data_IF_896706216054
#
_entry.id   IF_896706216054
#
_cell.length_a   1.000
_cell.length_b   1.000
_cell.length_c   1.000
_cell.angle_alpha   90.00
_cell.angle_beta   90.00
_cell.angle_gamma   90.00
#
_symmetry.space_group_name_H-M   'P 1'
#
loop_
_entity.id
_entity.type
_entity.pdbx_description
1 polymer ?
#
# COMPACT_ATOMS: atom_id res chain seq x y z
N UNK A 1 22.54 -14.51 -55.23
CA UNK A 1 22.93 -15.86 -56.68
C UNK A 1 21.83 -17.63 -56.05
N UNK A 2 21.90 -18.42 -56.96
CA UNK A 2 20.86 -19.38 -56.35
C UNK A 2 21.49 -20.49 -55.18
N UNK A 3 20.04 -21.01 -54.27
CA UNK A 3 19.89 -22.06 -54.43
C UNK A 3 21.25 -23.45 -53.51
N UNK A 4 21.08 -24.62 -52.49
CA UNK A 4 19.67 -25.59 -52.56
C UNK A 4 20.20 -25.67 -51.18
N UNK A 5 18.67 -25.87 -50.27
CA UNK A 5 17.75 -27.02 -50.23
C UNK A 5 18.43 -28.13 -49.77
N UNK A 6 17.79 -29.16 -48.41
CA UNK A 6 17.30 -29.96 -48.39
C UNK A 6 16.37 -30.11 -46.55
N UNK A 7 15.45 -30.34 -46.36
CA UNK A 7 14.47 -31.37 -47.02
C UNK A 7 14.63 -33.05 -46.82
N UNK A 8 14.51 -33.78 -45.66
CA UNK A 8 14.00 -35.02 -45.60
C UNK A 8 12.70 -35.15 -44.28
N UNK A 9 11.85 -35.92 -44.68
CA UNK A 9 10.27 -36.22 -43.85
C UNK A 9 9.68 -37.17 -43.91
N UNK A 10 8.76 -37.52 -42.69
CA UNK A 10 7.66 -38.50 -42.56
C UNK A 10 7.78 -39.66 -42.52
N UNK A 11 7.01 -40.50 -41.56
CA UNK A 11 5.51 -40.92 -42.02
C UNK A 11 4.53 -40.92 -40.64
N UNK A 12 3.21 -40.89 -41.17
CA UNK A 12 2.59 -41.21 -39.89
C UNK A 12 1.32 -42.04 -40.93
N UNK A 13 1.18 -42.77 -39.90
CA UNK A 13 -0.15 -44.04 -40.55
C UNK A 13 -1.65 -43.86 -40.27
N UNK A 14 -2.71 -43.97 -40.45
CA UNK A 14 -4.17 -43.56 -40.58
C UNK A 14 -4.32 -45.14 -40.71
N UNK A 15 -6.00 -45.55 -39.77
CA UNK A 15 -6.89 -46.75 -39.66
C UNK A 15 -7.95 -46.27 -39.34
N UNK A 16 -8.93 -45.95 -39.88
CA UNK A 16 -10.70 -45.68 -39.47
C UNK A 16 -11.42 -46.63 -40.33
N UNK A 17 -12.23 -47.10 -39.40
CA UNK A 17 -13.62 -47.69 -40.17
C UNK A 17 -15.04 -47.33 -39.55
N UNK A 18 -16.17 -47.60 -39.67
CA UNK A 18 -17.40 -46.96 -39.55
C UNK A 18 -18.26 -48.40 -39.33
N UNK A 19 -19.31 -48.80 -39.21
CA UNK A 19 -20.94 -47.77 -39.13
C UNK A 19 -21.53 -48.45 -38.32
N UNK A 20 -23.33 -48.17 -38.41
CA UNK A 20 -23.91 -49.05 -37.92
C UNK A 20 -24.55 -48.18 -36.10
N UNK A 21 -25.74 -48.13 -35.33
CA UNK A 21 -27.21 -47.81 -36.72
C UNK A 21 -28.18 -47.66 -35.59
N UNK A 22 -28.80 -45.60 -36.19
CA UNK A 22 -30.70 -46.23 -35.96
C UNK A 22 -31.24 -46.84 -34.88
N UNK A 23 -31.82 -46.38 -34.32
CA UNK A 23 -33.54 -45.66 -33.39
C UNK A 23 -34.03 -46.54 -31.78
N UNK A 24 -34.49 -45.65 -30.93
CA UNK A 24 -35.95 -45.55 -30.92
C UNK A 24 -36.33 -46.80 -30.26
N UNK A 25 -36.60 -47.17 -29.40
CA UNK A 25 -38.29 -47.27 -28.44
C UNK A 25 -38.19 -47.16 -27.02
N UNK A 26 -39.47 -47.09 -26.66
CA UNK A 26 -40.03 -48.42 -25.91
C UNK A 26 -39.51 -47.82 -23.76
N UNK A 27 -39.97 -46.94 -22.94
CA UNK A 27 -41.17 -48.23 -22.05
C UNK A 27 -40.81 -49.21 -20.86
N UNK A 28 -40.85 -48.03 -19.42
CA UNK A 28 -41.42 -48.06 -18.26
C UNK A 28 -40.37 -49.07 -17.58
N UNK A 29 -40.71 -49.51 -16.11
CA UNK A 29 -41.28 -50.15 -15.24
C UNK A 29 -39.68 -51.31 -14.76
N UNK A 30 -39.33 -51.12 -12.88
CA UNK A 30 -38.58 -52.32 -13.18
C UNK A 30 -37.67 -52.11 -11.65
N UNK A 31 -38.41 -52.04 -10.61
CA UNK A 31 -37.95 -52.09 -9.56
C UNK A 31 -37.05 -51.52 -8.19
N UNK A 32 -37.73 -51.36 -6.91
CA UNK A 32 -37.12 -50.39 -5.70
C UNK A 32 -35.84 -51.64 -4.95
N UNK A 33 -34.43 -50.46 -4.77
CA UNK A 33 -33.97 -51.37 -3.68
C UNK A 33 -33.00 -50.26 -2.79
N UNK A 34 -33.59 -50.07 -1.82
CA UNK A 34 -34.13 -48.94 -0.43
C UNK A 34 -32.09 -49.33 0.03
N UNK A 35 -31.71 -48.14 0.32
CA UNK A 35 -30.19 -47.65 1.06
C UNK A 35 -30.94 -46.80 2.22
N UNK A 36 -30.62 -47.10 3.38
CA UNK A 36 -30.71 -46.58 4.58
C UNK A 36 -29.77 -44.92 4.42
N UNK A 37 -30.79 -43.57 4.64
CA UNK A 37 -29.66 -42.64 4.96
C UNK A 37 -29.19 -42.40 6.52
N UNK A 38 -27.83 -42.37 6.71
CA UNK A 38 -27.13 -41.99 7.86
C UNK A 38 -26.80 -40.39 8.33
N UNK A 39 -27.70 -40.21 8.89
CA UNK A 39 -27.76 -38.64 9.00
C UNK A 39 -26.66 -38.47 10.42
N UNK A 40 -25.97 -36.98 10.36
CA UNK A 40 -25.39 -36.79 11.19
C UNK A 40 -23.72 -36.94 11.20
N UNK A 41 -22.97 -35.67 10.86
CA UNK A 41 -22.57 -35.18 11.30
C UNK A 41 -22.50 -33.64 10.90
N UNK A 42 -23.79 -32.50 11.11
CA UNK A 42 -23.62 -31.02 11.10
C UNK A 42 -22.80 -30.85 12.20
N UNK A 43 -21.52 -30.33 11.18
CA UNK A 43 -20.26 -29.35 11.85
C UNK A 43 -21.24 -27.78 11.47
N UNK A 44 -21.98 -27.30 12.96
CA UNK A 44 -22.14 -25.94 13.34
C UNK A 44 -21.35 -25.83 12.90
N UNK A 45 -20.69 -24.67 11.81
CA UNK A 45 -19.86 -23.40 12.30
C UNK A 45 -20.04 -22.48 12.87
N UNK A 46 -19.52 -22.64 13.94
CA UNK A 46 -19.46 -20.89 14.80
C UNK A 46 -19.31 -20.21 14.07
N UNK A 47 -20.25 -19.73 13.86
CA UNK A 47 -19.69 -17.64 13.32
C UNK A 47 -19.47 -17.36 14.01
N UNK A 48 -18.28 -16.87 13.84
CA UNK A 48 -17.48 -15.75 14.84
C UNK A 48 -17.94 -14.50 15.10
N UNK A 49 -18.58 -13.93 16.10
CA UNK A 49 -19.74 -13.25 16.01
C UNK A 49 -18.79 -11.82 15.22
N UNK A 50 -19.29 -11.34 14.38
CA UNK A 50 -18.73 -10.02 13.83
C UNK A 50 -19.31 -8.83 14.40
N UNK A 51 -18.08 -8.60 14.86
CA UNK A 51 -17.73 -7.02 16.43
C UNK A 51 -19.45 -5.89 15.62
N UNK A 52 -19.50 -5.19 16.47
CA UNK A 52 -20.03 -3.93 16.34
C UNK A 52 -19.14 -3.05 15.25
N UNK A 53 -20.09 -3.15 14.16
CA UNK A 53 -19.07 -2.37 13.02
C UNK A 53 -18.98 -0.67 13.42
N UNK A 54 -19.94 -0.26 14.38
CA UNK A 54 -19.12 1.59 14.70
C UNK A 54 -18.05 1.59 16.20
N UNK A 55 -17.49 -0.01 16.36
CA UNK A 55 -15.88 -0.26 17.16
C UNK A 55 -15.24 -0.88 16.46
N UNK A 56 -15.18 -1.03 15.23
CA UNK A 56 -14.13 -1.84 14.65
C UNK A 56 -13.00 -0.75 14.11
N UNK A 57 -11.90 -1.26 15.32
CA UNK A 57 -10.56 -0.73 14.98
C UNK A 57 -9.84 -1.02 13.73
N UNK A 58 -9.47 0.16 12.90
CA UNK A 58 -8.64 0.06 11.45
C UNK A 58 -7.76 0.35 11.11
N UNK A 59 -6.37 -0.03 11.34
CA UNK A 59 -5.10 0.91 11.58
C UNK A 59 -5.06 0.89 10.32
N UNK A 60 -4.49 2.53 9.80
CA UNK A 60 -4.22 2.84 8.30
C UNK A 60 -2.91 3.73 8.45
N UNK A 61 -2.85 4.29 7.46
CA UNK A 61 -1.43 5.28 7.12
C UNK A 61 -1.78 6.47 6.87
N UNK A 62 -1.50 7.52 7.47
CA UNK A 62 -1.38 9.09 7.74
C UNK A 62 0.43 9.63 6.92
N UNK A 63 0.29 10.54 5.96
CA UNK A 63 1.47 10.42 4.96
C UNK A 63 1.79 12.24 5.19
N UNK A 64 2.81 12.16 6.46
CA UNK A 64 3.04 13.20 7.19
C UNK A 64 4.03 13.98 6.61
N UNK A 65 4.92 15.28 6.82
CA UNK A 65 6.47 15.08 6.12
C UNK A 65 7.98 15.04 7.11
N UNK A 66 8.85 14.37 6.41
CA UNK A 66 10.32 14.69 7.32
C UNK A 66 11.03 15.37 6.47
N UNK A 67 11.36 15.90 7.05
CA UNK A 67 12.86 16.89 5.96
C UNK A 67 11.64 17.42 4.99
N UNK A 68 12.08 17.42 3.47
CA UNK A 68 12.28 17.79 2.39
C UNK A 68 10.89 16.63 1.95
N UNK A 69 10.78 15.47 2.18
CA UNK A 69 9.88 14.23 1.56
C UNK A 69 8.75 13.78 2.50
N UNK A 70 7.57 13.17 1.67
CA UNK A 70 7.02 12.35 2.55
C UNK A 70 7.20 11.40 2.94
N UNK A 71 6.35 11.32 4.72
CA UNK A 71 6.77 10.18 5.46
C UNK A 71 5.77 9.43 6.12
N UNK A 72 5.64 8.30 6.05
CA UNK A 72 4.44 7.42 6.36
C UNK A 72 4.52 7.43 8.43
N UNK A 73 3.51 7.99 8.89
CA UNK A 73 2.88 7.63 10.35
C UNK A 73 1.40 6.74 10.69
N UNK A 74 1.53 6.15 11.81
CA UNK A 74 0.44 5.42 11.59
C UNK A 74 -0.62 6.01 12.94
N UNK A 75 -2.16 5.97 11.94
CA UNK A 75 -3.07 5.99 12.95
C UNK A 75 -4.56 4.79 13.16
N UNK A 76 -5.11 5.19 13.96
CA UNK A 76 -6.60 3.60 13.78
C UNK A 76 -7.38 4.36 13.80
N UNK A 77 -8.40 4.56 12.99
CA UNK A 77 -9.29 4.87 12.82
C UNK A 77 -10.78 3.90 13.82
N UNK A 78 -11.56 4.25 13.82
CA UNK A 78 -12.65 3.56 14.48
C UNK A 78 -13.96 3.98 14.00
N UNK A 79 -14.94 2.59 13.42
CA UNK A 79 -15.89 2.12 12.88
C UNK A 79 -15.63 2.94 11.66
N UNK A 80 -16.97 3.18 10.68
CA UNK A 80 -17.49 3.15 9.50
C UNK A 80 -16.60 4.39 8.60
N UNK A 81 -16.39 5.23 9.17
CA UNK A 81 -16.09 6.74 8.57
C UNK A 81 -14.12 6.50 8.35
N UNK A 82 -13.40 5.76 8.02
CA UNK A 82 -12.17 5.24 8.04
C UNK A 82 -11.54 6.64 7.30
N UNK A 83 -11.86 6.97 5.85
CA UNK A 83 -11.28 7.66 5.25
C UNK A 83 -11.07 9.08 5.39
N UNK A 84 -12.18 9.57 6.03
CA UNK A 84 -12.87 11.24 7.06
C UNK A 84 -12.02 10.77 8.42
N UNK A 85 -11.87 10.28 8.94
CA UNK A 85 -10.56 10.17 10.29
C UNK A 85 -9.71 9.93 9.50
N UNK A 86 -9.11 9.51 9.14
CA UNK A 86 -7.73 9.95 8.42
C UNK A 86 -7.45 10.93 7.89
N UNK A 87 -8.00 11.69 7.08
CA UNK A 87 -7.88 12.87 7.30
C UNK A 87 -8.23 13.80 8.22
N UNK A 88 -9.00 13.99 9.01
CA UNK A 88 -9.21 14.98 10.15
C UNK A 88 -8.10 14.45 11.00
N UNK A 89 -7.35 13.30 11.02
CA UNK A 89 -6.29 13.26 11.69
C UNK A 89 -4.95 13.97 11.19
N UNK A 90 -5.05 13.81 9.92
CA UNK A 90 -4.13 14.67 9.00
C UNK A 90 -3.90 16.01 9.49
N UNK A 91 -5.34 16.89 9.40
CA UNK A 91 -5.49 17.91 9.16
C UNK A 91 -5.03 18.76 11.15
N UNK A 92 -5.03 17.73 11.78
CA UNK A 92 -4.66 17.65 13.18
C UNK A 92 -2.98 17.64 13.09
N UNK A 93 -2.45 17.21 12.20
CA UNK A 93 -0.85 17.11 12.41
C UNK A 93 -0.10 15.86 12.89
N UNK A 94 1.05 15.77 13.00
CA UNK A 94 1.53 14.43 13.67
C UNK A 94 1.55 14.50 14.93
N UNK A 95 1.14 13.60 16.10
CA UNK A 95 1.30 13.60 17.11
C UNK A 95 1.60 12.23 17.52
N UNK A 96 1.63 11.69 19.55
CA UNK A 96 2.07 10.57 19.67
C UNK A 96 3.34 10.05 19.15
N UNK A 97 3.62 8.83 18.70
CA UNK A 97 4.97 8.31 17.69
C UNK A 97 5.30 9.16 16.89
N UNK A 98 4.50 9.44 16.07
CA UNK A 98 4.65 10.06 14.36
C UNK A 98 5.07 11.10 15.09
N UNK A 99 4.94 12.23 15.88
CA UNK A 99 5.63 13.33 16.17
C UNK A 99 7.28 13.06 16.89
N UNK A 100 7.35 12.24 17.87
CA UNK A 100 8.53 11.69 18.32
C UNK A 100 9.61 11.25 17.27
N UNK A 101 8.95 10.73 16.39
CA UNK A 101 9.87 10.22 14.84
C UNK A 101 9.61 11.14 13.95
N UNK A 102 9.79 12.53 14.25
CA UNK A 102 10.43 13.83 13.60
C UNK A 102 9.74 14.42 12.44
N UNK A 103 8.22 13.81 12.59
CA UNK A 103 7.38 14.17 11.46
C UNK A 103 6.70 15.71 11.81
N UNK A 104 6.44 16.90 10.78
CA UNK A 104 5.79 17.37 10.76
C UNK A 104 4.72 17.96 9.53
N UNK A 105 3.74 18.86 9.64
CA UNK A 105 3.03 19.01 8.57
C UNK A 105 2.91 20.27 7.75
N UNK A 106 2.46 20.15 6.37
CA UNK A 106 2.46 21.56 5.60
C UNK A 106 1.08 21.89 4.94
N UNK A 107 0.33 21.74 5.90
CA UNK A 107 -1.08 21.81 5.98
C UNK A 107 -0.83 22.82 6.79
N UNK A 108 -2.06 24.03 6.67
CA UNK A 108 -1.92 25.26 7.67
C UNK A 108 -2.36 24.79 9.10
N UNK A 109 -2.63 25.74 10.05
CA UNK A 109 -2.99 25.58 11.10
C UNK A 109 -4.70 26.06 10.71
N UNK A 110 -6.03 25.53 11.26
CA UNK A 110 -7.41 25.79 11.12
C UNK A 110 -7.89 25.65 9.72
N UNK A 111 -7.64 24.77 9.11
CA UNK A 111 -7.25 23.83 7.78
C UNK A 111 -9.05 23.10 8.50
N UNK A 112 -10.17 23.39 7.81
CA UNK A 112 -11.12 22.43 7.99
C UNK A 112 -11.59 21.69 6.82
N UNK A 113 -11.47 20.29 7.19
CA UNK A 113 -12.53 19.18 6.48
C UNK A 113 -14.16 19.89 6.18
N UNK A 114 -14.09 20.27 4.84
CA UNK A 114 -16.00 20.57 5.02
C UNK A 114 -17.22 19.07 4.36
N UNK A 115 -16.24 19.05 3.54
CA UNK A 115 -16.98 17.72 3.13
C UNK A 115 -15.44 16.28 2.69
N UNK A 116 -15.91 15.29 2.43
CA UNK A 116 -15.41 13.92 1.68
C UNK A 116 -16.40 12.78 1.37
N UNK A 117 -16.67 13.21 0.20
CA UNK A 117 -17.17 11.98 -0.54
C UNK A 117 -16.38 11.45 -1.38
N UNK A 118 -16.69 9.20 -1.67
CA UNK A 118 -16.05 8.60 -2.56
C UNK A 118 -17.10 7.86 -3.25
N UNK A 119 -16.99 8.46 -4.59
CA UNK A 119 -17.85 8.00 -5.76
C UNK A 119 -17.10 7.01 -7.07
N UNK A 120 -17.76 6.33 -7.51
CA UNK A 120 -16.94 5.66 -9.01
C UNK A 120 -15.23 5.39 -8.80
N UNK A 121 -14.32 5.43 -8.05
CA UNK A 121 -13.42 5.47 -7.80
C UNK A 121 -12.44 6.83 -7.39
N UNK A 122 -13.56 7.74 -7.18
CA UNK A 122 -12.76 9.70 -7.10
C UNK A 122 -13.30 9.49 -5.87
N UNK A 123 -12.35 10.13 -5.10
CA UNK A 123 -12.09 10.78 -3.62
C UNK A 123 -12.77 12.11 -4.02
N UNK A 124 -13.43 12.77 -3.58
CA UNK A 124 -13.59 14.46 -3.64
C UNK A 124 -13.32 14.75 -2.46
N UNK A 125 -12.59 15.20 -2.05
CA UNK A 125 -12.56 16.34 -1.18
C UNK A 125 -12.72 17.75 -1.25
N UNK A 126 -13.25 18.16 0.20
CA UNK A 126 -13.48 19.97 0.37
C UNK A 126 -13.08 20.33 1.30
N UNK A 127 -12.26 21.15 1.22
CA UNK A 127 -11.12 21.92 2.32
C UNK A 127 -11.32 23.51 2.39
N UNK A 128 -10.48 24.12 3.62
CA UNK A 128 -11.47 25.09 3.41
C UNK A 128 -10.13 26.31 2.61
N UNK A 129 -10.50 27.61 2.93
CA UNK A 129 -9.34 28.51 1.82
C UNK A 129 -8.32 28.60 2.28
N UNK A 130 -7.85 28.08 3.87
CA UNK A 130 -7.10 27.88 4.56
C UNK A 130 -5.71 26.66 3.88
N UNK A 131 -6.49 26.03 3.22
CA UNK A 131 -5.68 24.97 2.51
C UNK A 131 -5.12 25.11 1.21
N UNK A 132 -5.54 26.43 0.77
CA UNK A 132 -4.83 26.98 -0.62
C UNK A 132 -3.86 28.20 -0.34
N UNK A 133 -4.10 28.54 0.88
CA UNK A 133 -3.41 29.72 1.32
C UNK A 133 -1.73 29.86 1.49
N UNK A 134 -0.79 30.79 1.29
CA UNK A 134 0.81 30.55 2.87
C UNK A 134 1.62 29.40 1.58
N UNK A 135 2.76 29.51 2.41
CA UNK A 135 4.02 28.64 1.82
C UNK A 135 4.67 29.28 0.94
N UNK A 136 5.02 28.50 0.49
CA UNK A 136 5.91 28.00 -1.23
C UNK A 136 6.20 27.19 -2.07
N UNK A 137 6.73 27.19 -2.95
CA UNK A 137 6.54 26.13 -4.00
C UNK A 137 6.69 24.79 -3.26
N UNK A 138 7.79 24.05 -2.62
CA UNK A 138 7.68 23.25 -2.17
C UNK A 138 6.62 22.81 -0.60
N UNK A 139 6.35 23.50 -0.27
CA UNK A 139 5.41 23.21 0.75
C UNK A 139 3.73 23.04 0.59
N UNK A 140 3.62 23.75 -0.92
CA UNK A 140 2.40 23.33 -1.55
C UNK A 140 2.33 21.98 -2.06
N UNK A 141 3.10 21.61 -2.69
CA UNK A 141 3.72 20.80 -3.24
C UNK A 141 3.28 19.61 -1.70
N UNK A 142 4.01 19.55 -1.00
CA UNK A 142 4.01 18.48 -0.15
C UNK A 142 2.77 18.91 0.84
N UNK A 143 1.80 19.80 0.86
CA UNK A 143 0.60 19.94 1.79
C UNK A 143 -0.17 18.89 0.57
N UNK A 144 -0.47 19.19 -0.84
CA UNK A 144 -1.26 18.28 -1.74
C UNK A 144 -0.35 16.96 -1.62
N UNK A 145 0.79 16.72 -1.30
CA UNK A 145 0.72 15.02 -1.66
C UNK A 145 0.61 14.65 0.01
N UNK A 146 0.55 15.08 1.17
CA UNK A 146 0.12 14.62 1.82
C UNK A 146 -1.31 14.24 2.42
N UNK A 147 -2.04 14.97 1.34
CA UNK A 147 -3.65 14.42 1.34
C UNK A 147 -3.74 13.33 0.13
N UNK A 148 -3.42 12.84 -0.44
CA UNK A 148 -3.57 12.46 -2.18
C UNK A 148 -3.06 11.14 -1.55
N UNK A 149 -1.40 10.83 -0.92
CA UNK A 149 -0.56 9.76 -0.93
C UNK A 149 -1.83 8.86 0.67
N UNK A 150 -2.52 10.31 1.40
CA UNK A 150 -3.17 9.60 2.49
C UNK A 150 -4.78 8.50 2.09
N UNK A 151 -5.40 9.31 0.65
CA UNK A 151 -6.77 8.93 0.19
C UNK A 151 -6.29 7.77 -0.83
N UNK A 152 -5.30 7.54 -1.87
CA UNK A 152 -5.03 6.81 -2.48
C UNK A 152 -4.40 5.53 -1.92
N UNK A 153 -4.14 5.16 -0.82
CA UNK A 153 -4.24 4.40 0.22
C UNK A 153 -5.38 3.65 0.03
N UNK A 154 -6.65 3.81 0.04
CA UNK A 154 -7.23 3.17 0.36
C UNK A 154 -7.85 2.24 -1.19
N UNK A 155 -8.11 1.03 -1.08
CA UNK A 155 -8.24 0.11 -2.67
C UNK A 155 -9.85 0.68 -3.10
N UNK A 156 -10.59 1.93 -2.72
CA UNK A 156 -11.61 2.31 -3.41
C UNK A 156 -11.16 3.65 -4.29
N UNK A 157 -10.40 4.45 -4.01
CA UNK A 157 -9.68 5.44 -4.63
C UNK A 157 -8.49 5.34 -5.33
N UNK A 158 -8.99 5.28 -6.66
CA UNK A 158 -8.00 5.63 -8.00
C UNK A 158 -7.41 7.09 -8.48
N UNK A 159 -8.50 8.10 -7.87
CA UNK A 159 -8.38 9.81 -7.90
C UNK A 159 -8.75 10.06 -6.92
N UNK A 160 -8.10 11.60 -6.61
CA UNK A 160 -7.95 12.09 -5.99
C UNK A 160 -8.28 13.64 -6.52
N UNK A 161 -9.81 14.22 -6.28
CA UNK A 161 -9.95 15.63 -6.50
C UNK A 161 -10.69 16.25 -5.64
N UNK A 162 -10.11 18.16 -5.58
CA UNK A 162 -10.13 19.02 -4.90
C UNK A 162 -11.11 20.12 -4.54
N UNK A 163 -11.60 19.93 -4.07
CA UNK A 163 -12.67 21.54 -3.65
C UNK A 163 -11.74 22.39 -2.47
N UNK A 164 -12.47 23.65 -3.08
CA UNK A 164 -11.94 24.61 -1.89
C UNK A 164 -13.78 25.61 -1.51
N UNK A 165 -13.59 25.88 -0.23
CA UNK A 165 -14.82 26.61 -0.03
C UNK A 165 -16.57 25.68 -0.72
N UNK A 166 -16.16 24.74 -1.05
CA UNK A 166 -17.02 24.10 -2.11
C UNK A 166 -17.31 24.60 -3.47
N UNK A 167 -16.32 25.15 -3.89
CA UNK A 167 -16.08 25.62 -5.28
C UNK A 167 -15.12 24.91 -5.66
N UNK A 168 -15.43 24.45 -7.62
CA UNK A 168 -13.58 23.86 -8.05
C UNK A 168 -13.04 24.55 -8.71
N UNK A 169 -11.67 25.10 -8.15
CA UNK A 169 -10.69 25.83 -8.45
C UNK A 169 -10.33 25.71 -10.15
N UNK A 170 -9.34 26.50 -10.63
CA UNK A 170 -8.55 26.13 -11.35
C UNK A 170 -7.33 25.62 -11.31
N UNK A 171 -6.50 25.82 -9.47
CA UNK A 171 -5.41 25.09 -8.95
C UNK A 171 -5.47 25.87 -8.21
N UNK A 172 -5.12 24.68 -7.51
CA UNK A 172 -4.41 24.74 -5.98
C UNK A 172 -3.24 25.99 -5.36
N UNK A 173 -3.12 26.59 -4.66
CA UNK A 173 -2.09 27.66 -4.50
C UNK A 173 -2.19 28.73 -5.70
N UNK A 174 -1.10 29.68 -4.61
CA UNK A 174 -0.12 30.67 -5.92
C UNK A 174 0.19 30.16 -6.80
N UNK A 175 0.71 29.15 -7.03
CA UNK A 175 1.65 28.09 -8.08
C UNK A 175 0.67 27.69 -9.54
N UNK A 176 -0.83 27.56 -9.12
CA UNK A 176 -2.19 26.89 -9.49
C UNK A 176 -1.56 25.18 -9.65
N UNK A 177 -1.01 24.44 -8.48
CA UNK A 177 -0.95 23.06 -8.67
C UNK A 177 -2.39 22.57 -9.42
N UNK A 178 -2.43 21.13 -9.92
CA UNK A 178 -3.28 20.97 -10.57
C UNK A 178 -4.54 20.21 -9.25
N UNK A 179 -5.75 20.53 -9.32
CA UNK A 179 -6.99 19.85 -8.69
C UNK A 179 -7.79 18.48 -8.46
N UNK A 180 -7.05 17.67 -9.55
CA UNK A 180 -6.83 16.14 -10.14
C UNK A 180 -5.46 15.50 -10.00
N UNK A 181 -5.55 14.07 -9.05
CA UNK A 181 -4.94 13.55 -9.25
C UNK A 181 -4.76 11.77 -8.81
N UNK A 182 -3.66 11.21 -9.77
CA UNK A 182 -3.69 10.12 -10.12
C UNK A 182 -2.11 9.67 -9.60
N UNK A 183 -1.80 8.31 -8.92
CA UNK A 183 -0.54 7.75 -8.34
C UNK A 183 0.23 9.18 -8.07
N UNK A 184 0.17 9.05 -6.88
CA UNK A 184 1.06 10.14 -6.02
C UNK A 184 2.31 9.87 -5.61
N UNK A 185 3.21 8.76 -6.17
CA UNK A 185 4.75 8.34 -6.60
C UNK A 185 4.85 9.02 -8.18
N UNK A 186 3.90 9.31 -9.18
CA UNK A 186 4.07 9.73 -10.28
C UNK A 186 4.09 11.18 -10.25
N UNK A 187 2.61 11.89 -9.53
CA UNK A 187 2.47 13.28 -9.44
C UNK A 187 3.58 13.67 -7.79
N UNK A 188 3.94 13.57 -7.13
CA UNK A 188 4.96 13.94 -6.20
C UNK A 188 6.26 12.92 -6.12
N UNK A 189 6.66 12.88 -7.42
CA UNK A 189 7.94 12.31 -7.39
C UNK A 189 9.03 12.84 -6.55
N UNK A 190 9.17 14.03 -6.79
CA UNK A 190 9.96 15.33 -6.32
C UNK A 190 10.04 15.47 -5.06
N UNK A 191 9.22 14.87 -4.04
CA UNK A 191 8.69 14.68 -2.89
C UNK A 191 8.74 13.56 -1.67
N UNK A 192 8.64 12.86 -2.94
CA UNK A 192 8.45 11.02 -2.14
C UNK A 192 10.12 10.50 -2.30
N UNK A 193 10.68 10.35 -1.05
CA UNK A 193 11.76 9.60 -0.44
C UNK A 193 12.18 8.49 -1.43
N UNK A 194 13.62 8.29 -1.74
CA UNK A 194 13.67 6.79 -2.98
C UNK A 194 13.18 5.65 -2.01
N UNK A 195 12.90 5.40 -0.77
CA UNK A 195 12.67 4.51 -0.10
C UNK A 195 11.74 4.99 1.19
N UNK A 196 10.26 4.83 0.71
CA UNK A 196 9.08 4.95 1.79
C UNK A 196 8.59 3.72 2.15
N UNK A 197 8.78 3.29 3.63
CA UNK A 197 8.51 1.96 4.65
C UNK A 197 6.93 2.11 5.01
N UNK A 198 6.40 1.52 4.56
CA UNK A 198 4.91 1.90 4.65
C UNK A 198 4.07 1.16 5.86
N UNK A 199 5.11 -0.42 6.18
CA UNK A 199 4.88 -1.34 7.53
C UNK A 199 6.01 -1.36 7.67
N UNK A 200 6.49 -1.72 9.39
CA UNK A 200 5.61 -1.01 10.60
C UNK A 200 5.55 0.61 10.25
N UNK A 201 4.90 0.92 10.89
CA UNK A 201 5.13 2.48 11.24
C UNK A 201 5.40 2.84 12.19
N UNK A 202 6.01 3.87 12.94
CA UNK A 202 6.59 4.56 13.58
C UNK A 202 5.95 4.06 15.58
N UNK A 203 6.84 3.47 16.14
CA UNK A 203 5.92 2.64 17.48
C UNK A 203 5.50 1.81 17.57
N UNK A 204 5.03 1.12 16.32
CA UNK A 204 4.26 0.16 16.55
C UNK A 204 5.11 -0.99 17.46
N UNK A 205 4.10 -2.12 18.20
CA UNK A 205 4.71 -3.54 18.91
C UNK A 205 5.29 -4.33 17.92
N UNK A 206 5.99 -5.28 17.95
CA UNK A 206 5.88 -6.43 17.01
C UNK A 206 6.25 -7.86 17.26
N UNK A 207 6.12 -8.57 17.23
CA UNK A 207 7.10 -9.97 17.58
C UNK A 207 7.72 -10.60 16.10
N UNK A 208 8.89 -11.42 15.92
CA UNK A 208 9.15 -11.64 14.93
C UNK A 208 9.45 -12.90 14.48
N UNK A 209 9.19 -13.72 13.03
CA UNK A 209 10.07 -12.43 12.32
C UNK A 209 8.75 -11.09 11.50
N UNK A 210 9.46 -9.73 11.29
CA UNK A 210 8.63 -8.68 11.13
C UNK A 210 9.15 -8.46 9.86
N UNK A 211 7.62 -8.73 9.34
CA UNK A 211 7.36 -8.20 7.62
C UNK A 211 7.84 -6.58 7.84
N UNK A 212 8.57 -6.60 6.98
CA UNK A 212 8.65 -4.70 6.01
C UNK A 212 8.58 -4.10 4.78
N UNK A 213 7.64 -3.54 4.63
CA UNK A 213 7.05 -3.53 3.04
C UNK A 213 7.12 -1.57 2.73
N UNK A 214 6.91 -1.50 1.66
CA UNK A 214 6.80 -0.34 1.27
C UNK A 214 7.22 -0.08 -0.19
N UNK A 215 7.87 1.36 -0.33
CA UNK A 215 8.20 1.36 -2.34
C UNK A 215 9.25 2.07 -2.31
N UNK A 216 9.96 1.63 -3.66
CA UNK A 216 11.17 2.38 -3.52
C UNK A 216 11.56 2.43 -5.23
N UNK A 217 12.89 3.85 -5.38
CA UNK A 217 13.58 3.70 -6.57
C UNK A 217 14.98 3.70 -6.15
N UNK A 218 15.59 2.65 -5.75
CA UNK A 218 16.61 2.61 -5.46
C UNK A 218 17.92 2.34 -6.66
N UNK A 219 18.81 2.45 -6.61
CA UNK A 219 19.93 2.12 -7.59
C UNK A 219 19.84 0.53 -7.96
N UNK A 220 19.57 0.25 -9.01
CA UNK A 220 19.38 -1.10 -9.04
C UNK A 220 18.47 -2.18 -8.59
N UNK A 221 17.40 -1.21 -7.87
CA UNK A 221 16.66 -1.83 -7.20
C UNK A 221 16.97 -2.31 -6.04
N UNK A 222 17.97 -2.04 -5.37
CA UNK A 222 18.91 -2.60 -4.27
C UNK A 222 19.01 -2.37 -3.25
N UNK A 223 18.25 -2.57 -2.11
CA UNK A 223 17.47 -2.10 -0.86
C UNK A 223 18.26 -2.83 0.77
N UNK A 224 19.33 -2.49 1.13
CA UNK A 224 19.95 -2.42 2.63
C UNK A 224 19.47 -2.36 3.56
N UNK A 225 19.34 -3.04 4.22
CA UNK A 225 18.44 -2.84 5.76
C UNK A 225 19.52 -3.46 6.61
N UNK A 226 18.59 -3.45 8.31
CA UNK A 226 18.95 -3.42 9.15
C UNK A 226 17.87 -3.42 10.70
N UNK A 227 17.76 -4.47 10.92
CA UNK A 227 16.88 -4.66 12.62
C UNK A 227 17.90 -4.29 13.57
N UNK A 228 17.68 -3.31 14.47
CA UNK A 228 18.75 -3.06 15.37
C UNK A 228 18.34 -2.72 17.05
N UNK A 229 18.34 -2.90 17.86
CA UNK A 229 18.20 -2.25 19.14
C UNK A 229 18.35 -0.67 19.14
N UNK A 230 17.78 0.21 20.36
CA UNK A 230 18.36 1.36 20.32
C UNK A 230 19.67 1.51 20.63
N UNK A 231 20.13 1.15 21.30
CA UNK A 231 21.27 0.41 22.53
C UNK A 231 22.78 0.06 20.85
N UNK A 232 22.64 0.24 19.88
CA UNK A 232 23.32 -0.36 18.77
C UNK A 232 23.67 -1.83 18.60
N UNK A 233 22.91 -2.79 19.21
CA UNK A 233 22.82 -3.91 18.60
C UNK A 233 22.43 -4.48 17.53
N UNK A 234 22.78 -5.11 16.67
CA UNK A 234 21.62 -5.35 15.15
C UNK A 234 21.67 -6.77 15.38
N UNK A 235 20.04 -7.28 15.44
CA UNK A 235 19.69 -8.56 15.63
C UNK A 235 19.43 -9.01 14.44
N UNK A 236 19.07 -8.51 13.02
CA UNK A 236 19.62 -8.99 11.87
C UNK A 236 19.64 -7.61 10.55
N UNK A 237 20.35 -8.47 10.07
CA UNK A 237 20.54 -7.53 8.52
C UNK A 237 20.63 -8.21 7.10
N UNK A 238 20.62 -7.15 6.39
CA UNK A 238 20.86 -7.57 4.91
C UNK A 238 20.50 -6.63 3.56
N UNK A 239 20.05 -7.45 2.30
CA UNK A 239 19.67 -6.35 1.49
C UNK A 239 18.51 -7.45 0.40
N UNK A 240 17.53 -6.17 -0.09
CA UNK A 240 16.93 -7.05 -0.78
C UNK A 240 17.20 -6.64 -2.31
N UNK A 241 16.83 -6.93 -4.07
CA UNK A 241 16.57 -6.57 -4.70
C UNK A 241 15.35 -6.48 -5.57
N UNK A 242 14.40 -5.91 -4.92
CA UNK A 242 12.96 -6.02 -5.01
C UNK A 242 11.90 -4.02 -4.73
N UNK A 243 11.12 -4.05 -5.31
CA UNK A 243 10.84 -2.31 -5.46
C UNK A 243 11.86 -1.96 -6.62
N UNK A 244 11.71 -0.49 -6.45
CA UNK A 244 11.74 0.48 -8.38
C UNK A 244 12.84 0.75 -8.64
N UNK A 245 13.43 1.37 -9.23
CA UNK A 245 14.55 1.53 -10.13
C UNK A 245 14.40 3.00 -10.97
N UNK A 246 15.45 3.58 -11.47
CA UNK A 246 15.61 4.96 -11.92
C UNK A 246 14.74 5.79 -12.32
N UNK A 247 13.80 6.33 -10.83
CA UNK A 247 12.85 7.14 -11.25
C UNK A 247 11.35 6.60 -11.37
N UNK A 248 11.26 4.94 -11.50
CA UNK A 248 9.69 4.44 -11.33
C UNK A 248 9.82 3.31 -9.98
N UNK A 249 9.08 4.18 -9.39
CA UNK A 249 8.43 3.86 -8.03
C UNK A 249 7.88 2.04 -8.35
N UNK A 250 8.27 0.97 -7.41
CA UNK A 250 7.78 -0.63 -7.30
C UNK A 250 7.78 -1.21 -5.79
N UNK A 251 6.89 -1.83 -5.32
CA UNK A 251 6.64 -2.33 -4.05
C UNK A 251 7.93 -3.30 -3.41
N UNK A 252 8.23 -3.50 -2.34
CA UNK A 252 8.67 -4.47 -2.15
C UNK A 252 8.65 -4.88 -0.69
N UNK A 253 8.67 -6.23 -0.26
CA UNK A 253 8.24 -6.95 0.33
C UNK A 253 9.97 -7.74 1.15
N UNK A 254 10.19 -7.31 2.14
CA UNK A 254 11.09 -7.66 3.40
C UNK A 254 10.63 -8.57 4.61
N UNK A 255 11.40 -9.79 4.92
CA UNK A 255 11.34 -10.34 6.09
C UNK A 255 12.31 -10.15 7.19
N UNK A 256 12.20 -9.80 8.13
CA UNK A 256 13.41 -9.28 9.26
C UNK A 256 13.48 -10.83 10.21
N UNK A 257 14.56 -11.29 10.80
CA UNK A 257 13.80 -12.53 11.59
C UNK A 257 14.60 -11.95 13.39
N UNK A 258 13.88 -12.97 13.93
CA UNK A 258 14.81 -12.36 15.51
C UNK A 258 15.66 -13.03 16.26
N UNK A 259 16.25 -12.76 16.92
CA UNK A 259 17.33 -13.04 17.42
C UNK A 259 16.84 -13.56 19.34
N UNK A 260 15.66 -13.77 19.61
CA UNK A 260 15.12 -12.90 21.10
C UNK A 260 15.56 -11.54 22.00
N UNK A 261 16.05 -10.96 20.88
CA UNK A 261 16.00 -9.60 21.52
C UNK A 261 14.93 -9.20 21.68
N UNK A 262 14.03 -8.28 22.72
CA UNK A 262 13.11 -7.37 22.92
C UNK A 262 13.34 -5.83 23.49
N UNK A 263 12.07 -5.30 23.60
CA UNK A 263 12.52 -3.71 23.39
C UNK A 263 12.80 -2.59 22.46
N UNK A 264 12.81 -1.50 22.82
CA UNK A 264 13.21 -0.32 21.70
C UNK A 264 14.14 -0.84 20.93
N UNK A 265 13.17 -0.77 19.87
CA UNK A 265 14.36 -0.96 18.39
C UNK A 265 13.84 -0.14 16.74
N UNK A 266 14.73 -0.14 16.36
CA UNK A 266 14.88 0.68 15.07
C UNK A 266 15.04 -0.12 13.76
N UNK A 267 13.80 -0.35 12.83
CA UNK A 267 14.05 -0.56 11.34
C UNK A 267 14.96 0.43 10.62
N UNK A 268 16.11 0.31 9.98
CA UNK A 268 16.84 0.91 9.30
C UNK A 268 17.19 0.68 7.43
N UNK A 269 16.59 1.18 6.90
CA UNK A 269 16.66 0.90 5.24
C UNK A 269 17.39 1.92 4.80
N UNK A 270 18.16 1.60 3.53
CA UNK A 270 19.24 2.46 3.37
C UNK A 270 19.62 1.98 1.75
N UNK A 271 19.98 2.98 0.67
CA UNK A 271 21.05 2.27 -0.78
C UNK A 271 22.78 2.84 -0.05
N UNK A 272 23.69 2.17 -0.99
CA UNK A 272 24.79 2.68 -0.88
C UNK A 272 24.92 3.20 -2.04
N UNK A 273 25.79 4.50 -1.70
CA UNK A 273 26.24 5.64 -2.99
C UNK A 273 27.19 4.60 -3.71
N UNK A 274 26.92 4.56 -5.14
CA UNK A 274 27.36 4.65 -6.08
C UNK A 274 28.98 4.75 -6.62
N UNK A 275 29.26 5.96 -5.99
CA UNK A 275 30.58 7.07 -5.81
C UNK A 275 31.24 7.00 -4.71
N UNK A 276 30.11 6.90 -3.61
CA UNK A 276 31.75 6.97 -2.36
C UNK A 276 30.86 5.42 -1.33
N UNK A 277 30.28 4.83 -1.53
CA UNK A 277 30.64 3.79 -0.86
C UNK A 277 29.66 3.81 0.91
N UNK A 278 29.08 5.29 1.07
CA UNK A 278 28.49 5.65 2.13
C UNK A 278 26.67 5.33 2.00
N UNK A 279 26.23 5.37 3.09
CA UNK A 279 24.69 5.56 3.33
C UNK A 279 24.09 6.32 3.07
N UNK A 280 23.09 6.37 1.70
CA UNK A 280 22.01 7.52 1.16
C UNK A 280 20.66 6.89 1.25
N UNK A 281 19.88 8.09 1.63
CA UNK A 281 17.89 7.90 1.39
C UNK A 281 18.19 6.67 2.48
N UNK A 282 18.73 7.01 4.19
CA UNK A 282 18.38 6.67 5.51
C UNK A 282 16.62 6.50 5.71
N UNK A 283 15.97 5.57 5.50
CA UNK A 283 14.79 5.74 6.23
C UNK A 283 14.83 4.79 7.46
N UNK A 284 14.31 5.70 8.73
CA UNK A 284 13.75 5.42 9.87
C UNK A 284 13.03 4.78 10.68
N UNK A 285 12.31 3.91 10.72
CA UNK A 285 11.14 3.30 11.28
C UNK A 285 11.48 3.17 12.99
N UNK A 286 11.27 3.59 13.93
CA UNK A 286 11.49 3.31 15.49
C UNK A 286 10.32 2.30 15.40
N UNK A 287 10.88 1.07 16.24
CA UNK A 287 9.41 -0.05 16.64
C UNK A 287 10.14 -0.57 18.46
N UNK A 288 9.20 -1.31 18.46
CA UNK A 288 9.22 -1.88 19.90
C UNK A 288 8.91 -3.30 19.92
N UNK A 289 9.88 -4.85 19.98
CA UNK A 289 9.65 -5.86 19.34
C UNK A 289 9.15 -6.61 21.37
N UNK A 290 8.04 -7.42 21.34
CA UNK A 290 7.58 -8.44 22.17
C UNK A 290 8.41 -9.93 21.86
#
# INVERSE_FOLDING_TARGET
MRRVLHVLAVVALIGALAACGSSDDGGSEGTTTTATPTTGDETTTTAEGAGDPDLAETPVLLYFVRGEDVAVGGFTAIGPTVGRQALEALLIGPTGENAAAGMGTQIPPDTELLDLDVADGVATVDLSEEFASGGGSLAMQLRVAQVVYTLEQFPTVDQVDFLIDGEAVDGIGGEGLPTSYTDPTVAFADVTPAILVTSPVPGQVLSTPIAVEGISTTFEATIQWSLGTTVGKIIDQGFATDGGANGTYDSFSITMEGDGSTGSSVVTLWQDSAETGDRVDVYEVPVTIE
#
